data_IF_431917614857
#
_entry.id   IF_431917614857
#
_cell.length_a   1.000
_cell.length_b   1.000
_cell.length_c   1.000
_cell.angle_alpha   90.00
_cell.angle_beta   90.00
_cell.angle_gamma   90.00
#
_symmetry.space_group_name_H-M   'P 1'
#
loop_
_entity.id
_entity.type
_entity.pdbx_description
1 polymer ?
#
# COMPACT_ATOMS: atom_id res chain seq x y z
N UNK A 1 -10.40 -0.89 22.15
CA UNK A 1 -9.41 -0.96 23.25
C UNK A 1 -10.72 -0.57 24.16
N UNK A 2 -11.05 -1.77 24.70
CA UNK A 2 -11.75 -1.86 25.61
C UNK A 2 -11.89 -3.35 26.79
N UNK A 3 -10.53 -3.07 27.45
CA UNK A 3 -10.61 -4.11 28.50
C UNK A 3 -11.47 -4.54 29.24
N UNK A 4 -12.65 -5.14 29.16
CA UNK A 4 -13.42 -6.39 30.27
C UNK A 4 -12.70 -6.47 31.54
N UNK A 5 -12.07 -6.22 32.56
CA UNK A 5 -12.10 -6.97 33.53
C UNK A 5 -12.82 -7.27 34.52
N UNK A 6 -13.09 -9.08 34.13
CA UNK A 6 -13.50 -9.76 34.85
C UNK A 6 -13.13 -10.20 36.35
N UNK A 7 -13.52 -9.38 36.88
CA UNK A 7 -13.52 -9.36 38.16
C UNK A 7 -13.79 -10.53 38.87
N UNK A 8 -13.11 -11.48 39.36
CA UNK A 8 -13.27 -12.84 40.19
C UNK A 8 -14.00 -12.15 41.51
N UNK A 9 -15.28 -12.34 41.59
CA UNK A 9 -16.05 -11.92 42.96
C UNK A 9 -15.31 -13.51 43.49
N UNK A 10 -14.75 -13.54 44.27
CA UNK A 10 -14.53 -15.03 45.25
C UNK A 10 -15.93 -14.08 47.21
N UNK A 11 -17.05 -14.10 46.67
CA UNK A 11 -17.62 -14.11 47.87
C UNK A 11 -17.10 -15.06 49.01
N UNK A 12 -16.27 -14.52 50.13
CA UNK A 12 -16.42 -15.35 51.15
C UNK A 12 -17.48 -15.07 51.76
N UNK A 13 -18.75 -15.92 51.79
CA UNK A 13 -19.61 -15.70 52.99
C UNK A 13 -19.54 -16.40 53.96
N UNK A 14 -18.62 -16.31 55.18
CA UNK A 14 -18.84 -16.55 56.36
C UNK A 14 -19.99 -16.38 57.50
N UNK A 15 -20.87 -17.26 57.15
CA UNK A 15 -22.46 -17.05 57.44
C UNK A 15 -22.10 -18.61 58.82
N UNK A 16 -22.19 -18.04 60.06
CA UNK A 16 -22.31 -19.11 61.47
C UNK A 16 -23.85 -18.62 61.52
N UNK A 17 -24.96 -19.34 61.08
CA UNK A 17 -26.15 -19.40 61.10
C UNK A 17 -26.99 -21.72 61.38
N UNK A 18 -26.49 -21.15 62.62
CA UNK A 18 -26.84 -23.07 63.48
C UNK A 18 -28.39 -23.16 62.75
N UNK A 19 -28.83 -23.78 62.08
CA UNK A 19 -30.04 -24.15 61.33
C UNK A 19 -30.04 -25.64 60.42
N UNK A 20 -30.46 -26.30 60.57
CA UNK A 20 -30.86 -27.62 59.51
C UNK A 20 -30.41 -27.30 58.10
N UNK A 21 -29.62 -27.50 57.81
CA UNK A 21 -28.95 -27.12 56.40
C UNK A 21 -29.47 -28.48 55.68
N UNK A 22 -30.52 -28.49 54.62
CA UNK A 22 -31.75 -29.05 54.38
C UNK A 22 -30.16 -29.99 52.71
N UNK A 23 -30.06 -31.38 53.52
CA UNK A 23 -28.92 -32.17 52.77
C UNK A 23 -29.16 -32.00 50.82
N UNK A 24 -30.52 -31.73 50.59
CA UNK A 24 -30.39 -31.32 48.73
C UNK A 24 -29.68 -30.02 48.54
N UNK A 25 -29.78 -29.23 49.48
CA UNK A 25 -29.20 -27.88 48.90
C UNK A 25 -28.02 -27.91 48.60
N UNK A 26 -26.96 -28.60 49.31
CA UNK A 26 -25.89 -28.61 49.75
C UNK A 26 -25.56 -29.86 48.79
N UNK A 27 -26.14 -30.99 48.45
CA UNK A 27 -25.79 -31.62 46.84
C UNK A 27 -25.40 -30.72 45.79
N UNK A 28 -26.81 -29.97 45.90
CA UNK A 28 -27.19 -28.84 44.67
C UNK A 28 -26.08 -27.83 44.39
N UNK A 29 -25.43 -27.83 45.33
CA UNK A 29 -24.34 -26.74 45.06
C UNK A 29 -23.17 -27.18 44.69
N UNK A 30 -22.91 -28.47 45.31
CA UNK A 30 -21.99 -28.98 45.17
C UNK A 30 -21.89 -29.39 43.34
N UNK A 31 -23.26 -30.08 42.98
CA UNK A 31 -23.52 -30.13 41.37
C UNK A 31 -23.15 -28.59 40.44
N UNK A 32 -24.26 -27.69 41.04
CA UNK A 32 -23.81 -26.80 40.59
C UNK A 32 -22.27 -25.95 40.52
N UNK A 33 -21.48 -26.65 41.62
CA UNK A 33 -20.09 -25.68 41.37
C UNK A 33 -19.00 -26.81 40.57
N UNK A 34 -19.69 -28.38 40.06
CA UNK A 34 -19.06 -29.15 39.55
C UNK A 34 -19.06 -28.63 38.11
N UNK A 35 -20.28 -28.30 38.09
CA UNK A 35 -20.89 -27.46 36.12
C UNK A 35 -20.29 -26.19 35.74
N UNK A 36 -20.10 -25.52 36.89
CA UNK A 36 -19.50 -24.44 36.80
C UNK A 36 -18.01 -23.93 36.63
N UNK A 37 -17.04 -25.90 37.31
CA UNK A 37 -15.79 -25.89 36.90
C UNK A 37 -15.70 -26.33 35.41
N UNK A 38 -16.34 -27.34 35.51
CA UNK A 38 -16.22 -27.80 33.83
C UNK A 38 -16.69 -26.81 33.05
N UNK A 39 -17.84 -26.05 33.37
CA UNK A 39 -17.69 -25.22 32.16
C UNK A 39 -16.70 -24.20 31.77
N UNK A 40 -16.16 -23.41 32.89
CA UNK A 40 -14.82 -22.57 32.99
C UNK A 40 -14.09 -23.29 32.50
N UNK A 41 -13.26 -24.41 32.58
CA UNK A 41 -12.51 -25.46 31.50
C UNK A 41 -12.97 -25.52 30.14
N UNK A 42 -14.19 -26.09 30.39
CA UNK A 42 -14.75 -25.58 28.46
C UNK A 42 -14.29 -24.52 27.50
N UNK A 43 -14.64 -23.24 28.60
CA UNK A 43 -14.61 -22.02 27.54
C UNK A 43 -13.03 -21.72 27.51
N UNK A 44 -12.20 -22.45 28.31
CA UNK A 44 -10.86 -21.96 28.51
C UNK A 44 -10.24 -22.71 27.45
N UNK A 45 -10.54 -24.06 27.30
CA UNK A 45 -10.58 -24.92 26.01
C UNK A 45 -10.60 -24.20 24.81
N UNK A 46 -11.56 -23.54 24.55
CA UNK A 46 -12.55 -23.21 23.35
C UNK A 46 -11.87 -21.50 23.16
N UNK A 47 -11.27 -21.12 24.15
CA UNK A 47 -10.42 -20.16 24.11
C UNK A 47 -9.47 -19.73 23.62
N UNK A 48 -8.43 -21.31 23.67
CA UNK A 48 -7.09 -21.55 23.30
C UNK A 48 -7.41 -22.14 21.92
N UNK A 49 -7.94 -23.19 21.44
CA UNK A 49 -8.54 -23.24 20.20
C UNK A 49 -8.88 -22.64 19.09
N UNK A 50 -9.84 -21.36 19.62
CA UNK A 50 -9.97 -20.16 19.05
C UNK A 50 -8.93 -19.36 18.39
N UNK A 51 -7.94 -19.09 19.59
CA UNK A 51 -6.12 -18.69 19.03
C UNK A 51 -5.62 -19.46 18.00
N UNK A 52 -5.44 -20.51 18.85
CA UNK A 52 -4.59 -21.58 17.71
C UNK A 52 -5.30 -21.55 16.34
N UNK A 53 -6.27 -21.69 16.01
CA UNK A 53 -7.15 -21.50 15.06
C UNK A 53 -7.03 -19.81 13.75
N UNK A 54 -6.91 -19.38 14.60
CA UNK A 54 -6.23 -17.27 14.48
C UNK A 54 -5.33 -17.25 14.03
N UNK A 55 -4.25 -18.11 14.91
CA UNK A 55 -2.76 -17.79 14.75
C UNK A 55 -2.67 -19.08 13.04
N UNK A 56 -2.97 -20.00 13.05
CA UNK A 56 -3.18 -20.88 11.50
C UNK A 56 -3.58 -20.18 10.76
N UNK A 57 -5.05 -19.33 10.67
CA UNK A 57 -5.24 -18.72 9.44
C UNK A 57 -4.40 -17.47 9.23
N UNK A 58 -4.27 -16.78 9.88
CA UNK A 58 -3.09 -15.86 9.90
C UNK A 58 -1.68 -16.13 9.15
N UNK A 59 -1.33 -17.83 9.75
CA UNK A 59 -0.44 -18.24 8.82
C UNK A 59 -0.14 -18.26 6.85
N UNK A 60 -1.79 -18.40 7.03
CA UNK A 60 -2.01 -18.57 5.08
C UNK A 60 -2.02 -17.23 4.55
N UNK A 61 -1.13 -17.34 3.82
CA UNK A 61 -1.45 -16.51 2.90
C UNK A 61 -1.30 -16.18 1.67
N UNK A 62 -3.04 -15.94 1.40
CA UNK A 62 -3.63 -16.21 0.44
C UNK A 62 -2.95 -15.79 -0.93
N UNK A 63 -3.28 -16.48 -2.28
CA UNK A 63 -2.80 -16.61 -3.34
C UNK A 63 -3.67 -15.16 -3.94
N UNK A 64 -3.11 -14.06 -4.30
CA UNK A 64 -4.20 -13.11 -5.31
C UNK A 64 -4.40 -13.37 -6.52
N UNK A 65 -6.04 -13.03 -6.66
CA UNK A 65 -6.41 -13.00 -7.96
C UNK A 65 -6.78 -11.48 -8.30
N UNK A 66 -6.09 -10.49 -8.83
CA UNK A 66 -6.85 -9.06 -9.17
C UNK A 66 -7.48 -9.03 -10.41
N UNK A 67 -8.60 -8.45 -11.00
CA UNK A 67 -9.19 -7.96 -11.50
C UNK A 67 -9.05 -5.94 -11.77
N UNK A 68 -9.03 -5.42 -13.50
CA UNK A 68 -9.14 -4.30 -13.23
C UNK A 68 -10.66 -3.62 -12.96
N UNK A 69 -10.70 -2.65 -12.01
CA UNK A 69 -12.15 -2.02 -12.01
C UNK A 69 -12.09 -0.60 -12.37
N UNK A 70 -12.75 -0.03 -13.50
CA UNK A 70 -13.42 1.40 -13.56
C UNK A 70 -13.79 2.19 -12.46
N UNK A 71 -13.48 2.68 -11.98
CA UNK A 71 -13.85 4.00 -10.79
C UNK A 71 -14.39 5.14 -11.50
N UNK A 72 -14.03 5.40 -12.21
CA UNK A 72 -14.06 6.68 -13.17
C UNK A 72 -13.68 7.01 -14.65
N UNK A 73 -14.42 6.75 -15.59
CA UNK A 73 -13.46 6.27 -17.09
C UNK A 73 -14.61 7.53 -17.68
N UNK A 74 -14.10 8.51 -17.84
CA UNK A 74 -14.17 9.11 -19.43
C UNK A 74 -13.70 9.98 -20.49
N UNK A 75 -14.20 9.82 -21.27
CA UNK A 75 -13.18 10.52 -22.74
C UNK A 75 -14.46 10.99 -23.95
N UNK A 76 -13.95 12.41 -24.12
CA UNK A 76 -14.44 13.26 -25.33
C UNK A 76 -14.06 13.92 -26.18
N UNK A 77 -14.18 13.85 -27.21
CA UNK A 77 -13.94 15.20 -28.07
C UNK A 77 -14.24 16.84 -27.88
N UNK A 78 -13.70 17.36 -27.19
CA UNK A 78 -14.51 18.94 -27.33
C UNK A 78 -14.17 19.95 -28.72
N UNK A 79 -15.21 20.53 -28.84
CA UNK A 79 -14.66 21.56 -29.94
C UNK A 79 -14.28 22.75 -28.81
N UNK A 80 -13.19 23.46 -30.05
CA UNK A 80 -13.30 24.76 -29.08
C UNK A 80 -14.14 25.94 -29.47
N UNK A 81 -14.12 27.06 -29.24
CA UNK A 81 -14.98 28.33 -29.28
C UNK A 81 -13.64 29.11 -30.30
N UNK A 82 -12.95 29.16 -30.04
CA UNK A 82 -12.12 29.70 -31.18
C UNK A 82 -10.49 28.93 -31.45
N UNK A 83 -10.55 28.88 -32.87
CA UNK A 83 -9.00 27.84 -32.82
C UNK A 83 -7.64 28.61 -32.61
N UNK A 84 -6.96 27.52 -31.81
CA UNK A 84 -5.60 28.07 -31.27
C UNK A 84 -4.78 28.31 -32.50
N UNK A 85 -4.41 29.87 -32.32
CA UNK A 85 -2.84 30.34 -33.39
C UNK A 85 -2.14 29.35 -33.31
N UNK A 86 -1.54 29.19 -32.29
CA UNK A 86 -0.61 27.96 -32.17
C UNK A 86 -0.68 26.76 -32.62
N UNK A 87 -1.90 25.89 -32.64
CA UNK A 87 -2.14 24.59 -33.50
C UNK A 87 -3.00 23.90 -34.71
N UNK A 88 -3.80 25.29 -35.15
CA UNK A 88 -4.46 25.20 -35.83
C UNK A 88 -5.78 23.79 -35.57
N UNK A 89 -5.91 23.55 -34.57
CA UNK A 89 -6.85 22.76 -34.01
C UNK A 89 -8.12 23.10 -33.74
N UNK A 90 -8.92 22.63 -33.81
CA UNK A 90 -10.61 23.26 -33.99
C UNK A 90 -11.26 22.09 -32.50
N UNK A 91 -10.40 21.19 -32.25
CA UNK A 91 -11.16 20.23 -31.26
C UNK A 91 -9.89 19.85 -30.39
N UNK A 92 -10.30 19.24 -29.43
CA UNK A 92 -8.77 18.66 -27.95
C UNK A 92 -9.70 17.54 -27.66
N UNK A 93 -9.08 16.66 -26.96
CA UNK A 93 -9.24 15.90 -26.26
C UNK A 93 -10.14 16.10 -24.61
N UNK A 94 -10.51 15.27 -23.64
CA UNK A 94 -11.14 15.63 -22.60
C UNK A 94 -11.16 14.30 -22.20
N UNK A 95 -9.84 13.54 -21.25
CA UNK A 95 -9.69 12.23 -21.19
C UNK A 95 -9.21 12.00 -19.42
N UNK A 96 -10.20 11.25 -18.91
CA UNK A 96 -10.07 10.96 -16.77
C UNK A 96 -10.35 10.04 -17.18
N UNK A 97 -9.11 8.57 -16.74
CA UNK A 97 -9.28 7.12 -16.96
C UNK A 97 -8.93 7.06 -15.35
N UNK A 98 -9.77 6.61 -13.92
CA UNK A 98 -9.28 6.05 -13.45
C UNK A 98 -9.34 4.51 -13.05
N UNK A 99 -8.18 4.02 -13.13
CA UNK A 99 -8.80 1.92 -13.11
C UNK A 99 -8.28 2.02 -11.38
N UNK A 100 -8.90 1.37 -10.78
CA UNK A 100 -8.29 0.65 -9.64
C UNK A 100 -8.25 -1.73 -9.23
N UNK A 101 -8.40 -1.88 -8.69
CA UNK A 101 -8.09 -2.99 -8.79
C UNK A 101 -9.13 -3.80 -7.79
N UNK A 102 -9.81 -5.31 -8.17
CA UNK A 102 -10.79 -5.93 -7.10
C UNK A 102 -9.94 -6.79 -7.31
N UNK A 103 -9.85 -7.34 -5.82
CA UNK A 103 -8.79 -8.72 -5.44
C UNK A 103 -9.91 -9.73 -4.51
N UNK A 104 -9.55 -10.95 -4.72
CA UNK A 104 -10.43 -11.99 -3.82
C UNK A 104 -9.99 -11.96 -2.44
N UNK A 105 -9.30 -10.37 -1.73
CA UNK A 105 -8.71 -10.36 -0.54
C UNK A 105 -9.37 -8.73 -0.15
N UNK A 106 -10.78 -8.89 0.87
CA UNK A 106 -11.47 -7.55 0.91
C UNK A 106 -10.63 -6.45 1.74
N UNK A 107 -10.02 -7.28 3.10
CA UNK A 107 -9.09 -6.13 3.28
C UNK A 107 -8.34 -5.05 2.87
N UNK A 108 -7.15 -5.75 1.64
CA UNK A 108 -6.34 -5.61 0.53
C UNK A 108 -6.92 -4.52 -0.44
N UNK A 109 -8.10 -5.32 -0.66
CA UNK A 109 -8.92 -4.09 -1.64
C UNK A 109 -8.75 -2.50 -1.00
N UNK A 110 -9.70 -2.61 0.25
CA UNK A 110 -9.23 -1.57 1.02
C UNK A 110 -8.21 -0.43 1.17
N UNK A 111 -7.02 -1.63 1.09
CA UNK A 111 -5.80 -0.71 1.53
C UNK A 111 -5.17 0.36 0.12
N UNK A 112 -5.32 -0.67 -1.00
CA UNK A 112 -5.66 -0.34 -2.49
C UNK A 112 -6.21 0.42 -2.75
N UNK A 113 -7.28 1.00 -2.11
CA UNK A 113 -8.64 2.26 -2.43
C UNK A 113 -7.78 2.97 -1.79
N UNK A 114 -7.56 3.21 -0.86
CA UNK A 114 -7.00 4.06 0.14
C UNK A 114 -5.96 4.49 -0.46
N UNK A 115 -4.49 3.85 -1.10
CA UNK A 115 -3.56 4.26 -1.40
C UNK A 115 -3.85 4.84 -2.70
N UNK A 116 -4.74 4.56 -3.69
CA UNK A 116 -5.27 5.31 -4.66
C UNK A 116 -5.56 6.43 -4.61
N UNK A 117 -6.42 6.78 -3.67
CA UNK A 117 -6.97 7.99 -3.47
C UNK A 117 -6.08 9.01 -2.93
N UNK A 118 -4.59 8.56 -1.99
CA UNK A 118 -3.85 9.62 -1.82
C UNK A 118 -3.14 9.59 -2.57
N UNK A 119 -2.73 9.01 -3.77
CA UNK A 119 -1.87 9.54 -5.00
C UNK A 119 -3.11 10.70 -5.43
N UNK A 120 -4.30 10.34 -5.57
CA UNK A 120 -4.83 11.53 -6.26
C UNK A 120 -5.27 12.44 -5.50
N UNK A 121 -5.10 12.83 -4.63
CA UNK A 121 -5.32 13.65 -3.77
C UNK A 121 -3.91 14.17 -3.84
N UNK A 122 -2.65 14.28 -3.85
CA UNK A 122 -1.24 14.75 -4.31
C UNK A 122 -1.68 15.37 -5.70
N UNK A 123 -1.61 14.56 -6.43
CA UNK A 123 -2.16 15.34 -8.57
C UNK A 123 -2.72 16.16 -8.26
N UNK A 124 -3.79 16.19 -7.62
CA UNK A 124 -5.06 17.38 -7.39
C UNK A 124 -4.91 18.46 -6.94
N UNK A 125 -3.58 18.59 -5.70
CA UNK A 125 -3.84 19.43 -5.18
C UNK A 125 -3.50 20.65 -5.08
N UNK A 126 -3.26 21.40 -6.46
CA UNK A 126 -3.47 22.74 -6.68
C UNK A 126 -5.02 23.71 -6.57
N UNK A 127 -5.90 22.57 -5.92
CA UNK A 127 -7.34 22.84 -6.60
C UNK A 127 -8.30 23.07 -5.48
N UNK A 128 -7.78 23.36 -4.00
CA UNK A 128 -8.52 23.12 -2.62
C UNK A 128 -8.53 22.18 -1.94
N UNK A 129 -8.04 22.21 -1.06
CA UNK A 129 -7.90 21.17 0.57
C UNK A 129 -8.85 20.30 0.47
N UNK A 130 -9.39 19.72 -0.67
CA UNK A 130 -10.68 18.48 -0.78
C UNK A 130 -9.84 17.19 -0.49
N UNK A 131 -9.79 17.05 0.85
CA UNK A 131 -9.25 14.96 0.72
C UNK A 131 -10.32 14.32 0.82
N UNK A 132 -10.17 13.52 -0.23
CA UNK A 132 -11.35 12.68 -0.08
C UNK A 132 -10.74 11.20 0.68
N UNK A 133 -12.03 10.35 1.26
CA UNK A 133 -11.81 9.10 1.88
C UNK A 133 -12.22 7.99 1.50
N UNK A 134 -13.50 8.30 0.42
CA UNK A 134 -14.39 7.20 0.10
C UNK A 134 -14.16 7.09 -1.59
N UNK A 135 -14.57 5.84 -2.09
CA UNK A 135 -14.13 5.78 -3.74
C UNK A 135 -15.59 7.10 -4.16
N UNK A 136 -17.13 6.98 -2.88
CA UNK A 136 -18.00 8.05 -3.42
C UNK A 136 -17.48 9.40 -3.74
N UNK A 137 -16.93 9.51 -2.68
CA UNK A 137 -16.26 11.22 -2.60
C UNK A 137 -15.83 11.83 -3.78
N UNK A 138 -14.34 10.52 -4.34
CA UNK A 138 -13.58 10.05 -5.21
C UNK A 138 -14.19 10.68 -5.84
N UNK A 139 -14.99 9.55 -6.60
CA UNK A 139 -15.80 9.75 -8.09
C UNK A 139 -16.60 11.37 -8.41
N UNK A 140 -17.21 11.49 -6.67
CA UNK A 140 -17.71 13.09 -7.05
C UNK A 140 -16.84 13.97 -7.09
N UNK A 141 -15.60 14.13 -6.65
CA UNK A 141 -14.55 15.10 -7.45
C UNK A 141 -14.25 15.42 -8.34
N UNK A 142 -13.73 13.97 -9.28
CA UNK A 142 -13.54 13.84 -10.33
C UNK A 142 -14.47 13.95 -11.55
N UNK A 143 -15.67 14.10 -10.97
CA UNK A 143 -16.51 14.51 -11.97
C UNK A 143 -16.65 16.28 -12.28
N UNK A 144 -16.62 16.44 -10.85
CA UNK A 144 -16.41 18.19 -10.55
C UNK A 144 -15.31 18.42 -11.49
N UNK A 145 -14.51 18.09 -11.37
CA UNK A 145 -13.04 18.46 -12.07
C UNK A 145 -13.14 18.42 -13.38
N UNK A 146 -13.80 17.17 -14.04
CA UNK A 146 -14.16 16.83 -15.65
C UNK A 146 -14.92 17.79 -15.88
N UNK A 147 -15.47 17.94 -15.33
CA UNK A 147 -16.79 19.29 -15.52
C UNK A 147 -16.56 20.58 -15.71
N UNK A 148 -15.41 21.26 -14.77
CA UNK A 148 -14.49 22.28 -15.15
C UNK A 148 -13.61 22.42 -15.92
N UNK A 149 -12.86 21.11 -16.34
CA UNK A 149 -11.98 21.41 -17.03
C UNK A 149 -11.98 20.59 -18.92
N UNK A 150 -13.58 20.52 -19.07
CA UNK A 150 -14.08 20.47 -19.77
C UNK A 150 -14.49 21.57 -20.73
N UNK A 151 -15.28 23.02 -19.64
CA UNK A 151 -14.74 24.50 -19.73
C UNK A 151 -13.70 24.58 -20.57
N UNK A 152 -12.55 24.82 -19.61
CA UNK A 152 -11.26 25.19 -19.71
C UNK A 152 -10.67 24.82 -21.19
N UNK A 153 -10.59 23.55 -21.81
CA UNK A 153 -10.86 22.66 -22.96
C UNK A 153 -11.48 23.85 -23.92
N UNK A 154 -12.37 23.78 -24.14
CA UNK A 154 -12.98 24.68 -24.53
C UNK A 154 -13.20 25.85 -24.95
N UNK A 155 -12.64 26.71 -23.79
CA UNK A 155 -11.96 28.15 -23.97
C UNK A 155 -10.43 28.35 -24.03
N UNK A 156 -9.97 27.06 -23.79
CA UNK A 156 -8.20 27.11 -23.68
C UNK A 156 -7.58 26.60 -25.09
N UNK A 157 -8.40 25.64 -26.28
CA UNK A 157 -8.46 25.26 -27.11
C UNK A 157 -6.79 24.72 -26.82
N UNK A 158 -7.09 23.68 -25.73
CA UNK A 158 -6.34 22.38 -25.56
C UNK A 158 -6.93 21.04 -25.10
N UNK A 159 -5.83 20.09 -24.56
CA UNK A 159 -6.35 18.89 -24.52
C UNK A 159 -5.98 19.17 -22.66
N UNK A 160 -6.72 18.27 -22.29
CA UNK A 160 -6.94 17.66 -20.62
C UNK A 160 -6.61 16.16 -21.07
N UNK A 161 -5.76 15.24 -20.21
CA UNK A 161 -5.49 13.57 -20.34
C UNK A 161 -5.14 13.75 -18.15
N UNK A 162 -5.65 12.94 -17.31
CA UNK A 162 -5.49 12.66 -16.74
C UNK A 162 -6.27 10.73 -16.28
N UNK A 163 -4.87 10.23 -16.18
CA UNK A 163 -4.60 8.96 -15.82
C UNK A 163 -3.94 8.56 -14.44
N UNK A 164 -4.85 7.51 -13.95
CA UNK A 164 -4.33 6.85 -12.57
C UNK A 164 -4.94 5.81 -12.61
N UNK A 165 -3.63 4.80 -12.93
CA UNK A 165 -4.24 2.90 -12.80
C UNK A 165 -3.27 2.57 -11.95
N UNK A 166 -4.27 1.56 -11.17
CA UNK A 166 -3.81 0.29 -10.46
C UNK A 166 -3.52 -0.86 -10.97
N UNK A 167 -2.05 -1.50 -10.89
CA UNK A 167 -1.86 -2.92 -11.59
C UNK A 167 -1.47 -3.52 -10.43
N UNK A 168 -1.54 -5.45 -10.47
CA UNK A 168 -0.91 -5.82 -9.80
C UNK A 168 0.29 -6.57 -10.60
N UNK A 169 1.55 -6.32 -10.02
CA UNK A 169 2.76 -6.10 -10.26
C UNK A 169 3.45 -8.10 -10.13
N UNK A 170 2.90 -8.74 -9.26
CA UNK A 170 2.90 -10.02 -8.64
C UNK A 170 2.80 -10.33 -6.81
N UNK A 171 3.19 -11.73 -6.64
CA UNK A 171 3.52 -12.16 -5.59
C UNK A 171 4.46 -13.17 -5.23
N UNK A 172 5.17 -12.69 -4.19
CA UNK A 172 6.56 -13.59 -4.10
C UNK A 172 6.24 -13.75 -2.35
N UNK A 173 5.65 -15.01 -2.34
CA UNK A 173 5.50 -15.99 -1.16
C UNK A 173 4.86 -14.38 -0.28
N UNK A 174 4.82 -13.85 0.98
CA UNK A 174 4.24 -13.13 1.55
C UNK A 174 3.95 -11.67 0.99
N UNK A 175 4.94 -11.56 0.34
CA UNK A 175 5.26 -10.05 -0.22
C UNK A 175 3.92 -9.86 -1.46
N UNK A 176 3.62 -9.26 -1.87
CA UNK A 176 2.68 -8.70 -3.10
C UNK A 176 3.25 -7.59 -3.27
N UNK A 177 3.48 -7.41 -4.71
CA UNK A 177 3.68 -5.80 -5.11
C UNK A 177 2.77 -5.37 -6.24
N UNK A 178 2.21 -3.69 -6.43
CA UNK A 178 1.44 -3.43 -6.66
C UNK A 178 2.03 -1.80 -7.69
N UNK A 179 2.06 -1.57 -8.19
CA UNK A 179 2.06 -0.06 -8.69
C UNK A 179 1.03 0.75 -8.84
N UNK A 180 1.12 1.93 -8.79
CA UNK A 180 -0.08 3.03 -9.29
C UNK A 180 0.87 3.91 -10.25
N UNK A 181 0.24 3.89 -11.55
CA UNK A 181 0.61 4.65 -12.63
C UNK A 181 -0.33 5.58 -12.07
N UNK A 182 0.31 7.12 -13.12
CA UNK A 182 -0.25 8.61 -13.28
C UNK A 182 -0.04 8.94 -14.43
N UNK A 183 -0.61 9.65 -14.72
CA UNK A 183 -0.19 10.93 -16.15
C UNK A 183 -1.18 11.62 -16.53
N UNK A 184 -0.27 13.03 -16.12
CA UNK A 184 -1.38 13.85 -16.40
C UNK A 184 -0.43 14.83 -17.90
N UNK A 185 -1.12 15.38 -18.45
CA UNK A 185 -1.57 16.88 -19.57
C UNK A 185 -2.52 17.62 -19.56
N UNK A 186 -1.53 18.65 -19.09
CA UNK A 186 -3.19 19.85 -19.65
C UNK A 186 -2.72 20.70 -20.34
N UNK A 187 -1.88 20.46 -21.47
CA UNK A 187 -1.42 21.03 -22.62
C UNK A 187 -0.01 21.44 -22.34
N UNK A 188 0.50 22.37 -23.36
CA UNK A 188 2.25 22.47 -23.63
C UNK A 188 3.06 21.29 -24.51
N UNK A 189 3.99 21.38 -23.67
CA UNK A 189 5.37 20.29 -25.16
C UNK A 189 5.00 18.88 -24.04
N UNK A 190 4.83 18.49 -23.16
CA UNK A 190 4.67 16.77 -23.13
C UNK A 190 3.76 16.84 -21.57
N UNK A 191 3.53 15.86 -21.28
CA UNK A 191 2.67 15.18 -20.02
C UNK A 191 3.25 14.90 -19.11
N UNK A 192 3.11 14.49 -17.89
CA UNK A 192 4.32 14.33 -16.85
C UNK A 192 3.62 12.91 -16.55
N UNK A 193 4.34 11.75 -16.31
CA UNK A 193 3.76 10.29 -15.59
C UNK A 193 4.41 10.32 -14.95
N UNK A 194 4.24 9.55 -13.47
CA UNK A 194 4.48 8.82 -11.95
C UNK A 194 4.16 7.17 -12.32
N UNK A 195 5.24 6.48 -11.84
CA UNK A 195 5.05 5.37 -10.95
C UNK A 195 5.43 5.15 -9.52
N UNK A 196 4.54 4.74 -9.06
CA UNK A 196 5.03 4.22 -7.16
C UNK A 196 4.38 3.05 -6.84
N UNK A 197 5.82 2.12 -6.85
CA UNK A 197 5.26 0.60 -5.97
C UNK A 197 4.43 0.74 -4.46
N UNK A 198 3.81 -0.32 -4.58
CA UNK A 198 3.40 -0.71 -3.30
C UNK A 198 3.68 -1.92 -2.91
N UNK A 199 4.57 -2.92 -1.95
CA UNK A 199 4.83 -3.49 -1.46
C UNK A 199 3.81 -3.73 -0.21
N UNK A 200 3.07 -4.93 -0.12
CA UNK A 200 2.05 -5.19 0.63
C UNK A 200 2.92 -6.54 1.87
N UNK A 201 2.82 -6.66 2.87
CA UNK A 201 2.87 -7.86 3.16
C UNK A 201 1.43 -8.71 3.26
N UNK A 202 1.18 -9.62 3.13
CA UNK A 202 -0.15 -10.28 3.11
C UNK A 202 -0.29 -11.19 4.12
N UNK A 203 1.10 -11.67 5.22
CA UNK A 203 0.85 -11.74 6.53
C UNK A 203 0.50 -10.53 7.60
N UNK A 204 1.27 -9.93 7.87
CA UNK A 204 1.08 -8.87 8.46
C UNK A 204 0.26 -7.39 7.90
N UNK A 205 -0.62 -7.70 6.80
CA UNK A 205 -1.99 -6.91 6.13
C UNK A 205 -1.19 -5.36 6.50
N UNK A 206 0.11 -5.30 6.40
CA UNK A 206 0.81 -4.21 6.14
C UNK A 206 1.26 -3.62 4.76
N UNK A 207 1.50 -2.36 4.45
CA UNK A 207 2.15 -1.65 3.57
C UNK A 207 3.70 -1.58 4.07
N UNK A 208 4.10 -2.10 2.97
CA UNK A 208 5.59 -1.76 3.60
C UNK A 208 6.49 -0.42 3.41
N UNK A 209 7.27 0.14 3.98
CA UNK A 209 8.01 1.22 4.01
C UNK A 209 9.89 0.85 3.97
N UNK A 210 10.78 1.56 3.29
CA UNK A 210 11.71 1.16 3.34
C UNK A 210 12.59 1.11 5.06
N UNK A 211 11.98 2.03 6.12
CA UNK A 211 12.05 1.38 7.48
C UNK A 211 11.17 0.21 7.55
N UNK A 212 10.54 -0.36 7.30
CA UNK A 212 9.79 -1.74 7.36
C UNK A 212 10.92 -2.99 7.19
N UNK A 213 11.67 -2.74 5.96
CA UNK A 213 12.19 -3.43 5.44
C UNK A 213 14.05 -3.50 5.65
N UNK A 214 14.82 -2.36 5.97
CA UNK A 214 15.71 -2.01 6.32
C UNK A 214 16.28 -1.73 7.86
N UNK A 215 16.98 -2.10 8.46
CA UNK A 215 17.51 -1.60 10.10
C UNK A 215 17.86 -0.83 9.82
N UNK A 216 17.55 0.21 11.59
CA UNK A 216 17.82 1.59 11.58
C UNK A 216 19.17 1.76 11.94
N UNK A 217 19.68 3.02 11.09
CA UNK A 217 21.02 3.34 11.22
C UNK A 217 21.15 2.94 9.75
N UNK A 218 20.89 2.04 8.63
CA UNK A 218 21.21 1.91 7.43
C UNK A 218 20.87 3.22 6.53
N UNK A 219 20.35 4.19 6.73
CA UNK A 219 19.98 5.40 5.88
C UNK A 219 21.59 5.41 5.01
N UNK A 220 22.57 5.98 5.80
CA UNK A 220 23.86 6.22 5.15
C UNK A 220 24.57 5.41 4.04
N UNK A 221 24.53 4.01 4.89
CA UNK A 221 24.41 2.77 3.72
C UNK A 221 24.15 2.82 2.58
N UNK A 222 22.76 2.62 2.75
CA UNK A 222 21.96 2.34 1.38
C UNK A 222 22.17 3.81 0.68
N UNK A 223 22.24 5.16 1.02
CA UNK A 223 22.91 6.28 0.38
C UNK A 223 23.91 6.30 -0.78
N UNK A 224 24.82 5.08 0.09
CA UNK A 224 26.43 4.66 -0.78
C UNK A 224 26.25 3.44 -1.93
N UNK A 225 25.25 2.61 -1.32
CA UNK A 225 24.71 1.60 -2.69
C UNK A 225 24.12 2.49 -3.55
N UNK A 226 23.04 3.07 -3.32
CA UNK A 226 22.39 4.06 -4.11
C UNK A 226 23.07 4.94 -5.64
N UNK A 227 23.56 5.83 -4.81
CA UNK A 227 24.91 6.63 -5.35
C UNK A 227 25.85 5.78 -6.38
N UNK A 228 26.73 4.28 -5.95
CA UNK A 228 27.28 3.66 -6.54
C UNK A 228 26.31 2.68 -7.55
N UNK A 229 25.42 2.36 -7.26
CA UNK A 229 24.40 2.41 -8.32
C UNK A 229 24.41 3.04 -9.83
N UNK A 230 23.52 3.81 -9.39
CA UNK A 230 23.67 5.42 -10.21
C UNK A 230 24.81 6.03 -11.20
N UNK A 231 25.93 5.43 -10.60
CA UNK A 231 27.43 6.06 -11.37
C UNK A 231 28.06 4.68 -11.56
N UNK A 232 27.06 3.57 -11.64
CA UNK A 232 28.02 2.79 -12.59
C UNK A 232 28.14 3.08 -14.22
N UNK A 233 29.32 2.86 -14.31
CA UNK A 233 29.69 2.94 -15.70
C UNK A 233 28.35 1.95 -16.67
N UNK A 234 28.43 0.72 -16.20
CA UNK A 234 27.54 0.09 -16.89
C UNK A 234 25.66 0.21 -16.69
N UNK A 235 25.62 0.90 -16.34
CA UNK A 235 24.58 1.38 -16.04
C UNK A 235 24.01 2.47 -16.94
N UNK A 236 22.71 2.14 -17.44
CA UNK A 236 22.95 3.14 -18.99
C UNK A 236 22.23 4.63 -19.07
N UNK A 237 21.88 5.22 -18.11
CA UNK A 237 21.66 6.47 -16.96
C UNK A 237 22.77 7.14 -15.97
N UNK A 238 23.60 5.96 -16.39
CA UNK A 238 24.84 6.46 -15.14
C UNK A 238 24.69 8.24 -15.44
N UNK A 239 25.09 9.00 -13.96
CA UNK A 239 24.93 10.22 -13.74
C UNK A 239 26.34 10.38 -13.20
N UNK A 240 27.24 11.38 -13.37
CA UNK A 240 28.83 12.28 -13.37
C UNK A 240 28.82 12.75 -12.03
N UNK A 241 29.99 13.07 -11.20
CA UNK A 241 29.73 13.80 -10.14
C UNK A 241 29.40 14.78 -10.34
N UNK A 242 29.66 15.90 -11.60
CA UNK A 242 29.28 17.03 -12.39
C UNK A 242 27.64 17.47 -12.46
N UNK A 243 26.47 15.99 -12.42
CA UNK A 243 25.16 16.19 -12.78
C UNK A 243 24.61 16.06 -11.60
N UNK A 244 25.25 15.26 -10.35
CA UNK A 244 24.41 15.01 -9.34
C UNK A 244 25.54 14.89 -8.42
N UNK A 245 25.20 14.89 -6.91
CA UNK A 245 26.26 14.94 -5.43
C UNK A 245 25.58 13.57 -4.88
N UNK A 246 26.33 12.61 -3.99
CA UNK A 246 25.06 11.68 -2.84
C UNK A 246 24.59 12.24 -2.26
N UNK A 247 25.09 14.11 -1.90
CA UNK A 247 24.17 14.31 -0.19
C UNK A 247 23.03 14.80 -1.27
N UNK A 248 22.92 14.92 -2.73
CA UNK A 248 21.31 15.05 -3.24
C UNK A 248 20.44 14.15 -3.48
N UNK A 249 20.87 12.84 -2.96
CA UNK A 249 20.07 11.56 -3.31
C UNK A 249 19.41 11.23 -1.56
N UNK A 250 18.10 11.11 -1.66
CA UNK A 250 17.25 10.80 -0.49
C UNK A 250 17.16 8.94 -1.07
N UNK A 251 17.02 8.20 0.04
CA UNK A 251 16.31 6.83 0.17
C UNK A 251 15.09 7.19 -0.27
N UNK A 252 14.60 6.77 -1.23
CA UNK A 252 12.89 6.53 -1.83
C UNK A 252 12.63 5.68 -0.95
N UNK A 253 11.17 5.53 -0.61
CA UNK A 253 10.60 4.55 -0.02
C UNK A 253 9.25 3.70 -1.60
N UNK A 254 9.95 4.75 -2.61
CA UNK A 254 9.40 3.98 -3.89
C UNK A 254 10.34 2.69 -3.99
N UNK A 255 10.14 1.48 -3.88
CA UNK A 255 11.01 0.11 -4.06
C UNK A 255 9.60 -1.12 -4.14
N UNK A 256 10.65 -1.84 -4.88
CA UNK A 256 9.93 -2.99 -4.96
C UNK A 256 11.16 -4.21 -5.11
N UNK A 257 10.73 -5.77 -5.42
CA UNK A 257 11.66 -7.00 -4.44
C UNK A 257 11.26 -7.69 -6.01
N UNK A 258 12.73 -7.93 -6.68
CA UNK A 258 12.60 -8.94 -7.49
C UNK A 258 13.33 -10.12 -7.40
N UNK A 259 13.62 -10.98 -8.35
CA UNK A 259 14.82 -12.28 -7.93
C UNK A 259 16.10 -11.82 -7.59
N UNK A 260 16.45 -10.75 -8.15
CA UNK A 260 18.19 -10.29 -8.26
C UNK A 260 18.20 -8.74 -7.24
N UNK A 261 17.11 -8.59 -6.50
CA UNK A 261 17.63 -7.86 -5.21
C UNK A 261 16.58 -6.58 -4.89
N UNK A 262 16.34 -5.67 -4.49
CA UNK A 262 15.22 -4.26 -4.43
C UNK A 262 15.92 -3.11 -5.25
N UNK A 263 14.75 -2.89 -5.73
CA UNK A 263 14.80 -1.59 -6.85
C UNK A 263 14.69 -0.63 -6.17
N UNK A 264 15.17 0.57 -6.05
CA UNK A 264 15.02 1.99 -6.04
C UNK A 264 14.71 2.51 -7.07
N UNK A 265 13.39 3.05 -6.83
CA UNK A 265 12.58 3.41 -8.28
C UNK A 265 12.27 5.03 -8.01
N UNK A 266 12.91 6.14 -9.12
CA UNK A 266 12.76 7.71 -8.99
C UNK A 266 12.29 8.06 -9.90
N UNK A 267 11.03 8.88 -9.67
CA UNK A 267 10.00 9.34 -11.00
C UNK A 267 11.25 10.46 -11.50
N UNK A 268 10.91 11.11 -12.99
CA UNK A 268 10.95 12.25 -13.47
C UNK A 268 11.06 13.01 -12.84
N UNK A 269 12.41 14.17 -12.56
CA UNK A 269 12.24 14.88 -12.08
C UNK A 269 12.89 14.77 -10.56
N UNK A 270 12.36 13.94 -10.28
CA UNK A 270 13.26 13.60 -8.54
C UNK A 270 14.76 13.78 -8.35
N UNK A 271 15.81 13.05 -9.16
CA UNK A 271 17.29 12.86 -9.09
C UNK A 271 17.63 13.54 -10.23
N UNK A 272 17.19 13.69 -11.73
CA UNK A 272 17.38 14.20 -12.84
C UNK A 272 16.50 14.61 -13.80
N UNK A 273 17.02 15.21 -14.96
CA UNK A 273 15.67 16.04 -15.92
C UNK A 273 14.99 15.61 -16.00
N UNK A 274 13.92 16.18 -16.65
CA UNK A 274 12.99 15.02 -17.38
C UNK A 274 13.14 14.18 -18.58
N UNK A 275 14.19 14.36 -19.22
CA UNK A 275 14.85 14.02 -20.62
C UNK A 275 16.06 12.75 -20.37
N UNK A 276 16.04 12.59 -19.12
CA UNK A 276 16.90 11.18 -18.92
C UNK A 276 15.83 10.11 -18.36
N UNK A 277 14.16 10.29 -18.41
CA UNK A 277 13.34 9.62 -17.42
C UNK A 277 13.26 9.09 -16.20
N UNK A 278 12.60 7.85 -15.88
CA UNK A 278 13.02 7.55 -14.36
C UNK A 278 14.59 6.85 -14.16
N UNK A 279 14.85 6.86 -13.25
CA UNK A 279 15.63 5.63 -12.94
C UNK A 279 15.35 4.58 -12.30
N UNK A 280 15.69 3.25 -12.68
CA UNK A 280 15.32 2.01 -11.51
C UNK A 280 16.85 1.41 -11.52
N UNK A 281 16.97 1.67 -9.90
CA UNK A 281 18.64 1.07 -9.37
C UNK A 281 18.55 -0.20 -8.67
N UNK A 282 18.80 -1.13 -9.38
CA UNK A 282 18.84 -2.39 -8.67
C UNK A 282 20.17 -2.36 -7.78
N UNK A 283 19.93 -2.84 -6.26
CA UNK A 283 21.34 -3.43 -5.57
C UNK A 283 20.70 -4.51 -5.26
N UNK A 284 21.59 -5.79 -5.39
CA UNK A 284 21.28 -6.58 -5.16
C UNK A 284 21.46 -7.14 -4.26
N UNK A 285 20.51 -8.84 -3.14
CA UNK A 285 20.46 -9.09 -2.28
C UNK A 285 21.47 -9.29 -1.49
N UNK A 286 22.61 -9.42 -2.12
CA UNK A 286 23.81 -9.83 -1.11
C UNK A 286 24.93 -8.40 -0.46
N UNK A 287 24.69 -7.24 -1.20
CA UNK A 287 24.78 -6.00 -1.15
C UNK A 287 24.06 -5.39 -0.08
N UNK A 288 22.38 -5.78 0.10
CA UNK A 288 21.67 -5.51 0.91
C UNK A 288 21.57 -6.26 2.28
N UNK A 289 22.06 -7.80 2.19
CA UNK A 289 21.88 -8.90 3.14
C UNK A 289 22.30 -7.90 4.50
N UNK A 290 23.59 -7.11 4.78
CA UNK A 290 23.87 -7.11 6.38
C UNK A 290 22.90 -5.69 6.76
N UNK A 291 22.16 -5.03 5.47
CA UNK A 291 21.30 -3.89 5.83
C UNK A 291 19.87 -4.36 6.17
N UNK A 292 18.98 -5.19 5.60
CA UNK A 292 18.15 -5.68 5.56
C UNK A 292 17.87 -6.50 7.74
N UNK A 293 16.56 -5.82 7.75
CA UNK A 293 15.64 -6.64 8.88
C UNK A 293 16.06 -8.21 8.38
N UNK A 294 16.08 -9.23 9.50
CA UNK A 294 16.07 -10.65 9.66
C UNK A 294 14.74 -11.54 8.76
N UNK A 295 14.14 -10.59 8.86
CA UNK A 295 12.38 -11.16 8.02
C UNK A 295 12.37 -11.05 6.41
N UNK A 296 14.00 -10.81 6.09
CA UNK A 296 14.05 -10.03 4.81
C UNK A 296 14.55 -10.33 4.52
N UNK A 297 15.98 -11.08 5.06
CA UNK A 297 16.96 -11.71 4.49
C UNK A 297 16.96 -12.69 3.59
N UNK A 298 17.04 -12.99 2.47
CA UNK A 298 17.01 -14.15 1.47
C UNK A 298 18.51 -15.20 1.86
N UNK A 299 17.63 -16.40 1.97
CA UNK A 299 18.50 -17.19 2.21
C UNK A 299 18.20 -18.26 1.44
N UNK A 300 19.15 -17.84 0.35
CA UNK A 300 19.43 -18.81 -0.89
C UNK A 300 20.21 -20.37 -0.70
N UNK A 301 19.02 -21.50 -0.49
CA UNK A 301 19.39 -22.89 -0.59
C UNK A 301 20.06 -22.93 -1.73
N UNK A 302 21.30 -22.80 -1.79
CA UNK A 302 21.71 -23.65 -2.84
C UNK A 302 21.34 -25.17 -2.97
N UNK A 303 20.36 -25.85 -3.73
CA UNK A 303 20.93 -27.20 -3.67
C UNK A 303 21.83 -27.64 -4.95
N UNK A 304 22.64 -27.68 -3.79
CA UNK A 304 24.00 -28.49 -4.88
C UNK A 304 23.60 -30.18 -5.62
N UNK A 305 22.98 -30.06 -6.79
CA UNK A 305 22.64 -30.73 -7.19
C UNK A 305 24.19 -31.66 -7.50
N UNK A 306 23.84 -32.72 -7.21
CA UNK A 306 25.05 -34.16 -7.10
C UNK A 306 24.89 -34.94 -8.27
#
# INVERSE_FOLDING_TARGET
MQKQLITTMMLGAGVLLSGCEDKAQQEKIAQLTLQVSQLTAQNTALENALKEEKVLREAIVPVIFAEEEAIFDKSETVKFTESSEFTQKSEGALIYRIMGLKTNVDWLNSVLLEQLIRVNNTTMDNREEIHVTTQEQLIAQLQQAYDADKKDVTEGAYTIERELALHFEGQKERIATFSIDTYEFAGGAHGVGTRNYLMVDMRSHKLLTSEDIFQTGSEDKLKELIWQALTDPNYEKAMTEDESSKEKIDVTDNIYFDDDGVHFFYNVYQIGPYAAGVYDLLINWRELAPLLKPEFVQTYRIKRVK
#
